data_IF_725391055510
#
_entry.id   IF_725391055510
#
_cell.length_a   1.000
_cell.length_b   1.000
_cell.length_c   1.000
_cell.angle_alpha   90.00
_cell.angle_beta   90.00
_cell.angle_gamma   90.00
#
_symmetry.space_group_name_H-M   'P 1'
#
loop_
_entity.id
_entity.type
_entity.pdbx_description
1 polymer ?
#
# COMPACT_ATOMS: atom_id res chain seq x y z
N UNK A 1 13.90 -4.57 -21.04
CA UNK A 1 13.30 -4.52 -19.92
C UNK A 1 12.15 -4.39 -20.56
N UNK A 2 11.26 -5.49 -19.43
CA UNK A 2 9.89 -6.26 -19.65
C UNK A 2 9.24 -5.01 -19.32
N UNK A 3 7.89 -4.59 -20.22
CA UNK A 3 7.14 -3.05 -19.63
C UNK A 3 6.16 -3.72 -18.74
N UNK A 4 6.39 -2.96 -17.32
CA UNK A 4 5.79 -3.26 -16.39
C UNK A 4 4.01 -3.60 -16.34
N UNK A 5 3.21 -4.51 -15.78
CA UNK A 5 1.90 -4.43 -15.86
C UNK A 5 1.15 -3.22 -15.89
N UNK A 6 0.44 -3.27 -16.85
CA UNK A 6 -0.43 -1.35 -17.47
C UNK A 6 -1.31 -1.40 -15.63
N UNK A 7 -1.73 -2.10 -15.02
CA UNK A 7 -2.40 -1.74 -13.62
C UNK A 7 -1.51 -1.04 -12.40
N UNK A 8 -0.12 -2.04 -12.57
CA UNK A 8 1.19 -1.63 -11.60
C UNK A 8 1.93 -0.05 -12.28
N UNK A 9 1.55 0.37 -13.46
CA UNK A 9 2.17 1.22 -14.19
C UNK A 9 0.69 2.78 -13.36
N UNK A 10 -0.40 2.08 -13.54
CA UNK A 10 -1.43 3.15 -13.27
C UNK A 10 -1.71 3.18 -11.93
N UNK A 11 -0.85 2.00 -11.08
CA UNK A 11 -0.99 2.73 -9.63
C UNK A 11 0.29 3.48 -9.31
N UNK A 12 0.81 3.73 -9.99
CA UNK A 12 2.14 4.40 -9.20
C UNK A 12 2.14 6.07 -10.23
N UNK A 13 1.39 6.28 -11.70
CA UNK A 13 1.78 7.09 -12.36
C UNK A 13 0.58 7.59 -12.59
N UNK A 14 -0.67 7.30 -12.44
CA UNK A 14 -1.80 7.63 -13.52
C UNK A 14 -1.96 9.28 -13.51
N UNK A 15 -1.53 9.89 -12.68
CA UNK A 15 -2.02 11.40 -12.09
C UNK A 15 -0.54 12.00 -12.42
N UNK A 16 0.65 11.20 -12.47
CA UNK A 16 2.16 11.98 -13.01
C UNK A 16 1.79 12.82 -14.34
N UNK A 17 2.91 14.19 -14.40
CA UNK A 17 2.35 14.84 -15.50
C UNK A 17 2.66 14.01 -16.99
N UNK A 18 2.31 14.81 -18.05
CA UNK A 18 2.08 14.13 -19.32
C UNK A 18 3.87 13.81 -19.64
N UNK A 19 4.72 14.74 -19.78
CA UNK A 19 6.07 15.13 -20.00
C UNK A 19 6.72 13.84 -19.28
N UNK A 20 6.82 13.19 -17.70
CA UNK A 20 6.94 12.44 -17.61
C UNK A 20 6.75 11.23 -17.48
N UNK A 21 5.33 10.92 -17.83
CA UNK A 21 4.62 9.77 -18.42
C UNK A 21 5.57 9.32 -19.71
N UNK A 22 6.19 10.48 -20.67
CA UNK A 22 6.41 10.20 -22.19
C UNK A 22 7.97 9.52 -22.12
N UNK A 23 8.41 10.19 -21.37
CA UNK A 23 9.75 9.85 -20.28
C UNK A 23 10.10 8.36 -20.31
N UNK A 24 9.23 8.06 -19.49
CA UNK A 24 9.30 6.57 -18.06
C UNK A 24 8.82 5.60 -19.14
N UNK A 25 7.84 5.62 -20.27
CA UNK A 25 7.20 4.63 -20.87
C UNK A 25 6.92 4.99 -22.37
N UNK A 26 7.05 3.87 -23.48
CA UNK A 26 6.67 3.87 -24.97
C UNK A 26 5.61 4.49 -24.86
N UNK A 27 5.47 5.48 -26.08
CA UNK A 27 4.65 6.35 -27.11
C UNK A 27 3.00 5.31 -26.46
N UNK A 28 3.12 4.52 -27.24
CA UNK A 28 1.84 3.99 -27.24
C UNK A 28 0.56 3.67 -25.79
N UNK A 29 2.10 3.54 -24.65
CA UNK A 29 1.66 2.73 -23.66
C UNK A 29 1.41 4.01 -22.80
N UNK A 30 2.37 5.48 -22.87
CA UNK A 30 2.08 6.30 -22.49
C UNK A 30 0.50 6.82 -22.75
N UNK A 31 -0.21 6.86 -24.03
CA UNK A 31 -1.15 7.47 -24.67
C UNK A 31 -2.31 6.62 -23.99
N UNK A 32 -1.93 5.51 -23.50
CA UNK A 32 -2.90 4.45 -23.24
C UNK A 32 -3.13 4.64 -21.56
N UNK A 33 -1.94 4.83 -20.58
CA UNK A 33 -2.35 5.99 -19.45
C UNK A 33 -3.00 7.13 -19.47
N UNK A 34 -2.76 7.96 -20.15
CA UNK A 34 -3.36 9.11 -20.54
C UNK A 34 -4.90 8.96 -20.97
N UNK A 35 -5.24 8.07 -21.80
CA UNK A 35 -6.71 7.29 -22.30
C UNK A 35 -7.57 7.07 -21.10
N UNK A 36 -6.39 6.33 -20.24
CA UNK A 36 -7.48 5.75 -18.99
C UNK A 36 -7.76 6.87 -17.79
N UNK A 37 -6.50 7.54 -17.66
CA UNK A 37 -6.41 8.52 -16.90
C UNK A 37 -7.58 9.97 -16.98
N UNK A 38 -8.23 9.94 -18.51
CA UNK A 38 -9.23 11.27 -18.67
C UNK A 38 -10.51 10.32 -18.65
N UNK A 39 -10.75 9.06 -19.09
CA UNK A 39 -11.52 8.53 -18.89
C UNK A 39 -11.85 7.90 -17.41
N UNK A 40 -11.17 7.63 -16.39
CA UNK A 40 -11.59 7.82 -15.02
C UNK A 40 -11.92 9.26 -14.55
N UNK A 41 -11.40 10.21 -14.62
CA UNK A 41 -11.92 11.19 -14.30
C UNK A 41 -13.38 11.22 -15.01
N UNK A 42 -13.65 11.44 -16.17
CA UNK A 42 -15.16 11.43 -16.82
C UNK A 42 -15.97 10.64 -15.85
N UNK A 43 -15.87 9.17 -15.87
CA UNK A 43 -16.48 8.29 -14.81
C UNK A 43 -16.67 9.04 -13.14
N UNK A 44 -15.58 9.27 -12.75
CA UNK A 44 -15.40 9.88 -11.90
C UNK A 44 -16.84 11.45 -11.71
N UNK A 45 -17.03 12.38 -12.59
CA UNK A 45 -18.13 13.19 -12.78
C UNK A 45 -19.01 12.22 -13.31
N UNK A 46 -19.05 11.12 -13.31
CA UNK A 46 -20.70 10.77 -14.31
C UNK A 46 -20.73 9.07 -13.17
N UNK A 47 -20.91 9.28 -12.06
CA UNK A 47 -21.34 8.14 -11.84
C UNK A 47 -22.22 6.95 -11.72
N UNK A 48 -23.13 7.59 -12.23
CA UNK A 48 -24.08 6.54 -12.91
C UNK A 48 -24.29 6.43 -13.96
N UNK A 49 -23.25 6.58 -14.75
CA UNK A 49 -23.02 5.72 -16.73
C UNK A 49 -22.92 4.91 -16.23
N UNK A 50 -23.44 4.21 -17.01
CA UNK A 50 -23.25 2.22 -17.29
C UNK A 50 -22.07 2.22 -18.27
N UNK A 51 -21.59 0.82 -18.15
CA UNK A 51 -20.12 0.55 -18.82
C UNK A 51 -20.39 0.57 -19.96
N UNK A 52 -21.73 0.63 -21.01
CA UNK A 52 -22.06 0.50 -22.11
C UNK A 52 -21.52 2.19 -23.07
N UNK A 53 -22.41 2.68 -21.85
CA UNK A 53 -21.97 3.89 -22.05
C UNK A 53 -20.63 4.54 -22.04
N UNK A 54 -19.70 3.88 -21.09
CA UNK A 54 -18.56 4.97 -21.05
C UNK A 54 -17.83 4.19 -22.05
N UNK A 55 -18.15 2.94 -22.43
CA UNK A 55 -17.53 2.23 -23.60
C UNK A 55 -17.38 2.91 -24.66
N UNK A 56 -18.75 3.40 -25.72
CA UNK A 56 -19.15 4.22 -26.52
C UNK A 56 -18.59 5.12 -26.26
N UNK A 57 -18.62 5.84 -25.19
CA UNK A 57 -17.42 7.49 -25.33
C UNK A 57 -15.86 6.82 -25.43
N UNK A 58 -15.75 5.63 -25.09
CA UNK A 58 -14.59 5.52 -25.20
C UNK A 58 -13.66 5.33 -26.76
N UNK A 59 -15.15 4.64 -27.46
CA UNK A 59 -14.46 4.42 -28.80
C UNK A 59 -14.72 5.57 -29.70
N UNK A 60 -15.57 6.32 -29.35
CA UNK A 60 -16.07 7.94 -30.10
C UNK A 60 -14.88 9.07 -29.61
N UNK A 61 -13.86 9.15 -28.34
CA UNK A 61 -13.34 9.89 -28.69
C UNK A 61 -11.55 9.32 -28.70
N UNK A 62 -11.32 8.22 -28.60
CA UNK A 62 -10.51 7.15 -28.91
C UNK A 62 -9.95 6.63 -29.89
N UNK A 63 -11.02 6.74 -30.94
CA UNK A 63 -11.23 5.09 -32.16
C UNK A 63 -10.67 3.95 -31.63
N UNK A 64 -10.87 3.41 -30.53
CA UNK A 64 -9.91 2.09 -29.75
C UNK A 64 -11.17 0.92 -29.96
N UNK A 65 -10.60 -0.21 -30.24
CA UNK A 65 -11.36 -0.90 -30.83
C UNK A 65 -12.42 -1.51 -29.25
N UNK A 66 -13.33 -2.08 -29.92
CA UNK A 66 -14.62 -2.89 -28.23
C UNK A 66 -13.99 -3.39 -27.22
N UNK A 67 -12.76 -4.28 -27.92
CA UNK A 67 -12.25 -5.58 -26.71
C UNK A 67 -11.30 -4.26 -25.81
N UNK A 68 -10.50 -3.22 -26.74
CA UNK A 68 -9.99 -2.87 -25.90
C UNK A 68 -10.35 -1.32 -25.08
N UNK A 69 -11.26 -1.22 -25.39
CA UNK A 69 -12.25 -0.38 -24.43
C UNK A 69 -12.92 -1.13 -23.49
N UNK A 70 -12.92 -2.55 -22.85
CA UNK A 70 -13.26 -3.57 -21.85
C UNK A 70 -11.90 -3.22 -21.18
N UNK A 71 -10.95 -3.81 -22.14
CA UNK A 71 -10.22 -4.17 -21.10
C UNK A 71 -9.52 -2.92 -20.16
N UNK A 72 -9.78 -1.58 -20.58
CA UNK A 72 -9.85 -0.09 -19.84
C UNK A 72 -10.73 0.26 -18.83
N UNK A 73 -11.53 -0.69 -19.38
CA UNK A 73 -12.57 -0.48 -18.43
C UNK A 73 -12.83 -1.28 -17.05
N UNK A 74 -12.13 -2.59 -17.50
CA UNK A 74 -11.74 -3.72 -16.75
C UNK A 74 -10.59 -2.66 -15.40
N UNK A 75 -9.08 -1.88 -16.18
CA UNK A 75 -8.38 -1.09 -15.34
C UNK A 75 -9.16 -0.32 -14.49
N UNK A 76 -10.11 0.87 -14.79
CA UNK A 76 -10.24 1.65 -14.07
C UNK A 76 -11.18 1.18 -12.72
N UNK A 77 -12.17 -0.12 -13.15
CA UNK A 77 -12.65 -0.43 -12.18
C UNK A 77 -11.82 -1.10 -10.97
N UNK A 78 -10.59 -1.73 -11.28
CA UNK A 78 -9.52 -2.07 -10.77
C UNK A 78 -9.18 -1.20 -9.99
N UNK A 79 -8.71 0.71 -10.37
CA UNK A 79 -8.41 1.37 -9.73
C UNK A 79 -8.98 2.73 -9.02
N UNK A 80 -10.92 2.21 -8.66
CA UNK A 80 -11.72 2.95 -7.88
C UNK A 80 -11.40 2.50 -6.64
N UNK A 81 -11.41 1.05 -6.14
CA UNK A 81 -11.14 0.32 -4.87
C UNK A 81 -9.98 1.04 -4.41
N UNK A 82 -9.48 0.95 -5.11
CA UNK A 82 -7.67 1.17 -4.34
C UNK A 82 -7.35 2.77 -4.13
N UNK A 83 -8.37 3.89 -5.07
CA UNK A 83 -8.19 5.37 -4.66
C UNK A 83 -9.66 5.34 -3.30
N UNK A 84 -10.06 4.15 -3.01
CA UNK A 84 -11.48 3.56 -2.11
C UNK A 84 -11.41 4.39 -1.08
N UNK A 85 -10.00 3.99 -0.67
CA UNK A 85 -9.63 4.32 1.34
C UNK A 85 -9.82 6.67 1.12
N UNK A 86 -9.09 6.86 0.13
CA UNK A 86 -9.64 8.62 -0.22
C UNK A 86 -11.18 8.33 -1.01
N UNK A 87 -11.88 8.17 -1.12
CA UNK A 87 -12.59 8.29 -2.26
C UNK A 87 -14.05 8.13 -0.68
N UNK A 88 -13.73 7.72 0.24
CA UNK A 88 -15.00 7.46 1.53
C UNK A 88 -14.88 8.93 1.98
N UNK A 89 -14.52 9.85 1.68
CA UNK A 89 -14.05 11.23 1.68
C UNK A 89 -15.31 11.75 0.39
N UNK A 90 -14.76 11.28 -0.71
CA UNK A 90 -15.45 11.57 -1.97
C UNK A 90 -16.90 10.90 -1.54
N UNK A 91 -17.14 10.20 -1.29
CA UNK A 91 -18.67 9.97 -0.90
C UNK A 91 -19.61 10.19 -0.16
N UNK A 92 -18.44 10.83 1.08
CA UNK A 92 -19.11 11.56 2.26
C UNK A 92 -19.30 13.15 1.56
N UNK A 93 -18.44 13.93 0.96
CA UNK A 93 -18.98 15.01 0.29
C UNK A 93 -19.90 14.88 -0.81
N UNK A 94 -19.92 13.98 -1.56
CA UNK A 94 -21.19 13.61 -2.70
C UNK A 94 -22.19 13.07 -1.96
N UNK A 95 -22.19 12.27 -0.94
CA UNK A 95 -23.81 12.53 0.19
C UNK A 95 -24.00 13.52 0.44
N UNK A 96 -23.45 14.73 0.86
CA UNK A 96 -23.11 16.26 1.53
C UNK A 96 -24.09 17.18 0.51
N UNK A 97 -23.51 16.73 -0.70
CA UNK A 97 -24.11 17.93 -1.44
C UNK A 97 -25.78 17.34 -2.42
N UNK A 98 -26.09 15.95 -1.90
CA UNK A 98 -27.55 15.63 -2.05
C UNK A 98 -28.22 15.88 -0.98
N UNK A 99 -27.55 15.83 -0.06
CA UNK A 99 -28.24 16.10 1.42
C UNK A 99 -28.75 17.74 1.25
N UNK A 100 -27.71 18.62 0.52
CA UNK A 100 -28.26 20.03 0.39
C UNK A 100 -29.08 20.59 -0.80
N UNK A 101 -29.08 19.73 -1.84
CA UNK A 101 -30.01 19.57 -2.92
C UNK A 101 -31.06 19.03 -2.13
N UNK A 102 -31.75 17.86 -1.68
CA UNK A 102 -33.07 17.50 -1.29
C UNK A 102 -33.60 18.45 0.26
N UNK A 103 -32.44 18.71 0.96
CA UNK A 103 -33.22 19.91 1.72
C UNK A 103 -33.42 21.62 1.33
N UNK A 104 -33.24 22.13 -0.13
CA UNK A 104 -33.43 22.88 -0.76
C UNK A 104 -34.67 22.97 -1.44
N UNK A 105 -34.79 21.62 -1.75
CA UNK A 105 -36.20 21.29 -2.50
C UNK A 105 -37.41 21.06 -1.87
N UNK A 106 -36.93 20.10 -0.36
CA UNK A 106 -38.28 19.97 0.89
C UNK A 106 -38.02 21.39 1.70
N UNK A 107 -37.85 22.73 1.55
CA UNK A 107 -37.46 24.12 1.58
C UNK A 107 -38.54 24.53 0.94
N UNK A 108 -38.12 24.34 -0.03
CA UNK A 108 -39.15 24.91 -1.39
C UNK A 108 -40.28 24.37 -0.98
N UNK A 109 -41.25 23.45 -0.65
CA UNK A 109 -42.35 22.67 -0.46
C UNK A 109 -42.45 22.67 0.49
N UNK A 110 -41.98 22.93 1.71
CA UNK A 110 -42.09 23.62 3.02
C UNK A 110 -42.70 22.08 3.73
N UNK A 111 -41.92 21.03 3.63
CA UNK A 111 -42.06 20.02 4.44
C UNK A 111 -40.71 19.69 5.34
N UNK A 112 -41.38 19.85 6.44
CA UNK A 112 -40.41 20.17 7.51
C UNK A 112 -40.12 18.48 8.01
N UNK A 113 -40.99 17.07 7.84
CA UNK A 113 -40.78 15.72 7.98
C UNK A 113 -39.10 15.54 7.12
N UNK A 114 -39.36 15.63 6.10
CA UNK A 114 -38.58 15.71 4.86
C UNK A 114 -36.69 16.21 4.98
N UNK A 115 -37.14 17.50 5.79
CA UNK A 115 -36.10 18.52 6.37
C UNK A 115 -35.54 17.65 7.29
N UNK A 116 -35.98 17.36 8.53
CA UNK A 116 -35.65 16.50 9.70
C UNK A 116 -34.91 15.34 9.37
N UNK A 117 -35.30 14.47 8.39
CA UNK A 117 -34.95 13.33 7.96
C UNK A 117 -33.68 13.41 7.40
N UNK A 118 -33.16 14.78 6.29
CA UNK A 118 -32.06 14.94 5.81
C UNK A 118 -31.03 15.42 6.89
N UNK A 119 -31.69 16.15 7.61
CA UNK A 119 -30.51 16.88 8.76
C UNK A 119 -30.07 15.95 9.41
N UNK A 120 -30.87 14.69 10.35
CA UNK A 120 -30.53 13.70 11.11
C UNK A 120 -29.77 12.92 10.02
N UNK A 121 -29.71 12.68 8.64
CA UNK A 121 -28.74 12.07 7.86
C UNK A 121 -27.31 12.78 8.05
N UNK A 122 -27.60 13.64 7.83
CA UNK A 122 -26.64 14.29 7.63
C UNK A 122 -25.34 14.37 9.13
N UNK A 123 -26.26 14.51 9.90
CA UNK A 123 -25.25 14.52 11.40
C UNK A 123 -24.97 13.34 11.18
N UNK A 124 -25.57 12.43 11.24
CA UNK A 124 -24.75 11.12 11.49
C UNK A 124 -23.64 10.81 10.50
N UNK A 125 -24.16 10.63 9.33
CA UNK A 125 -22.97 10.59 8.53
C UNK A 125 -21.37 11.23 8.75
N UNK A 126 -21.82 12.19 8.76
CA UNK A 126 -20.18 13.55 8.93
C UNK A 126 -19.91 13.04 10.54
N UNK A 127 -20.46 12.19 11.18
CA UNK A 127 -19.67 11.70 12.53
C UNK A 127 -20.13 13.48 13.55
N UNK A 128 -20.88 14.60 12.96
CA UNK A 128 -21.24 16.09 14.13
C UNK A 128 -21.06 15.67 15.18
N UNK A 129 -21.54 14.52 16.11
CA UNK A 129 -21.78 14.46 17.23
C UNK A 129 -20.53 14.19 17.93
N UNK A 130 -19.45 13.49 17.79
CA UNK A 130 -17.79 13.05 17.42
C UNK A 130 -17.29 14.11 17.98
N UNK A 131 -17.00 14.33 19.38
CA UNK A 131 -15.71 15.27 19.82
C UNK A 131 -15.16 15.42 19.08
N UNK A 132 -13.92 16.37 18.88
CA UNK A 132 -12.87 16.47 17.32
C UNK A 132 -11.73 15.66 18.86
N UNK A 133 -11.50 14.47 18.32
CA UNK A 133 -10.54 14.02 19.17
C UNK A 133 -9.15 14.89 18.81
N UNK A 134 -8.53 15.32 20.16
CA UNK A 134 -7.43 16.23 19.61
C UNK A 134 -6.44 15.50 19.61
N UNK A 135 -5.99 16.01 18.21
CA UNK A 135 -4.77 15.02 17.83
C UNK A 135 -4.01 14.19 18.91
N UNK A 136 -3.70 13.31 18.94
CA UNK A 136 -2.86 12.45 19.20
C UNK A 136 -1.60 13.31 19.58
N UNK A 137 -0.93 13.53 20.50
CA UNK A 137 0.45 14.45 21.37
C UNK A 137 1.37 13.71 20.86
N UNK A 138 1.18 13.43 19.46
CA UNK A 138 2.75 12.35 19.48
C UNK A 138 4.04 12.76 19.16
N UNK A 139 3.78 14.35 19.67
CA UNK A 139 5.40 15.18 20.47
C UNK A 139 5.53 15.17 22.11
N UNK A 140 4.62 14.18 22.56
CA UNK A 140 4.64 13.72 23.88
C UNK A 140 5.05 12.47 24.04
N UNK A 141 5.04 11.65 23.02
CA UNK A 141 5.83 10.40 23.39
C UNK A 141 7.13 10.17 22.86
N UNK A 142 7.62 10.37 24.19
CA UNK A 142 9.18 9.79 24.64
C UNK A 142 9.47 9.04 24.01
N UNK A 143 11.01 8.96 23.20
CA UNK A 143 11.41 7.66 22.60
C UNK A 143 12.20 6.47 23.46
N UNK A 144 11.71 5.52 23.78
CA UNK A 144 12.01 4.32 24.43
C UNK A 144 13.40 4.25 24.32
N UNK A 145 14.01 4.34 25.04
CA UNK A 145 15.75 3.78 25.53
C UNK A 145 15.95 2.45 25.44
N UNK A 146 16.12 1.85 24.20
CA UNK A 146 16.54 -0.03 24.44
C UNK A 146 18.00 0.28 24.65
N UNK A 147 18.28 -0.09 25.90
CA UNK A 147 19.83 -0.26 26.09
C UNK A 147 20.25 -1.94 26.35
N UNK A 148 21.05 -2.17 25.40
CA UNK A 148 21.48 -3.89 25.74
C UNK A 148 22.52 -3.60 27.38
N UNK A 149 21.48 -4.34 27.98
CA UNK A 149 21.72 -4.80 29.48
C UNK A 149 22.73 -6.21 29.75
N UNK A 150 23.56 -6.40 30.31
CA UNK A 150 23.82 -7.48 30.72
C UNK A 150 23.58 -8.03 32.26
N UNK A 151 22.66 -7.15 32.57
CA UNK A 151 21.83 -7.61 33.58
C UNK A 151 20.78 -8.81 33.22
N UNK A 152 20.76 -10.15 33.89
CA UNK A 152 20.24 -11.34 33.45
C UNK A 152 18.56 -11.41 34.33
N UNK A 153 18.60 -10.31 35.51
CA UNK A 153 17.52 -10.82 36.12
C UNK A 153 16.42 -9.54 35.52
N UNK A 154 16.55 -8.52 34.32
CA UNK A 154 15.59 -8.38 33.27
C UNK A 154 14.61 -9.04 32.68
N UNK A 155 15.33 -10.57 32.33
CA UNK A 155 14.65 -11.79 31.79
C UNK A 155 14.04 -12.26 33.06
N UNK A 156 14.17 -12.36 33.74
CA UNK A 156 13.59 -13.04 35.54
C UNK A 156 14.46 -13.98 35.88
N UNK A 157 15.49 -14.32 35.26
CA UNK A 157 16.42 -15.28 35.71
C UNK A 157 17.84 -14.78 37.00
N UNK A 158 17.29 -15.85 38.05
CA UNK A 158 18.19 -15.53 39.30
C UNK A 158 19.48 -15.25 39.20
N UNK A 159 20.87 -14.30 39.47
CA UNK A 159 21.71 -14.33 38.99
C UNK A 159 22.81 -15.36 39.26
N UNK A 160 23.87 -16.04 38.97
CA UNK A 160 24.42 -16.86 39.44
C UNK A 160 25.50 -15.85 39.85
N UNK A 161 25.96 -16.43 41.43
CA UNK A 161 26.55 -15.20 42.23
C UNK A 161 28.29 -16.00 41.83
N UNK A 162 29.10 -15.05 41.20
CA UNK A 162 30.55 -15.03 40.77
C UNK A 162 30.71 -16.78 39.88
N UNK A 163 29.94 -15.43 38.37
CA UNK A 163 30.40 -16.34 37.25
C UNK A 163 31.02 -16.99 36.92
N UNK A 164 32.23 -16.54 36.48
CA UNK A 164 33.58 -17.03 36.32
C UNK A 164 34.25 -17.93 37.08
N UNK A 165 34.07 -17.93 38.42
CA UNK A 165 34.27 -19.19 39.23
C UNK A 165 33.23 -20.41 38.67
N UNK A 166 31.94 -20.14 38.34
CA UNK A 166 31.09 -21.43 38.29
C UNK A 166 31.69 -21.87 36.75
N UNK A 167 31.72 -20.79 35.99
CA UNK A 167 31.89 -21.64 34.77
C UNK A 167 33.10 -22.14 34.58
N UNK A 168 34.39 -22.08 35.46
CA UNK A 168 35.59 -22.76 35.62
C UNK A 168 35.74 -23.83 35.98
N UNK A 169 34.92 -24.00 37.50
CA UNK A 169 34.33 -25.28 38.50
C UNK A 169 33.48 -26.18 37.05
N UNK A 170 32.69 -25.34 36.37
CA UNK A 170 31.75 -26.90 35.56
C UNK A 170 32.46 -27.10 34.54
N UNK A 171 33.47 -25.99 33.86
CA UNK A 171 34.21 -27.16 32.70
C UNK A 171 35.23 -27.84 33.41
N UNK A 172 35.86 -27.52 34.57
CA UNK A 172 36.38 -28.68 34.70
C UNK A 172 35.76 -30.41 35.45
N UNK A 173 34.71 -29.93 36.05
CA UNK A 173 33.83 -31.41 36.46
C UNK A 173 33.26 -31.75 34.91
N UNK A 174 32.87 -31.41 33.99
CA UNK A 174 32.58 -31.56 32.47
C UNK A 174 33.76 -31.89 32.01
N UNK A 175 34.59 -31.64 32.00
CA UNK A 175 35.85 -32.23 31.45
C UNK A 175 36.46 -33.52 31.56
N UNK A 176 36.21 -33.53 33.12
CA UNK A 176 36.74 -34.51 33.76
C UNK A 176 35.41 -35.99 33.58
N UNK A 177 34.35 -35.40 33.33
CA UNK A 177 33.27 -36.90 33.06
C UNK A 177 33.27 -37.30 31.47
N UNK A 178 33.74 -36.15 30.50
CA UNK A 178 33.80 -36.26 29.37
C UNK A 178 35.25 -36.18 28.69
N UNK A 179 35.46 -37.29 29.04
CA UNK A 179 37.22 -37.51 28.54
C UNK A 179 37.33 -37.07 26.81
N UNK A 180 36.53 -37.59 26.37
CA UNK A 180 36.19 -37.41 24.86
C UNK A 180 35.88 -35.95 24.50
N UNK A 181 35.98 -35.08 24.91
CA UNK A 181 35.31 -33.35 24.97
C UNK A 181 36.83 -33.12 24.64
N UNK A 182 36.45 -33.01 22.94
CA UNK A 182 38.09 -31.85 22.84
C UNK A 182 37.74 -30.48 22.83
N UNK A 183 38.26 -29.54 23.56
CA UNK A 183 37.90 -28.12 23.06
C UNK A 183 38.57 -27.71 21.69
N UNK A 184 37.73 -26.98 21.11
CA UNK A 184 38.17 -26.63 19.79
C UNK A 184 38.40 -25.50 19.29
N UNK A 185 39.51 -24.44 18.98
CA UNK A 185 39.77 -23.58 18.63
C UNK A 185 38.33 -22.98 17.84
N UNK A 186 37.79 -21.78 17.39
CA UNK A 186 37.06 -21.30 16.37
C UNK A 186 37.81 -21.18 15.43
N UNK A 187 37.52 -22.18 14.19
CA UNK A 187 38.28 -21.85 13.21
C UNK A 187 37.47 -21.17 12.37
N UNK A 188 38.21 -19.85 11.20
CA UNK A 188 37.04 -19.46 10.74
C UNK A 188 36.45 -20.08 9.56
N UNK A 189 34.98 -19.69 9.51
CA UNK A 189 34.06 -20.05 8.59
C UNK A 189 34.93 -20.09 7.10
N UNK A 190 35.33 -21.38 6.06
CA UNK A 190 35.43 -21.37 5.34
C UNK A 190 34.03 -21.10 4.27
N UNK A 191 33.93 -19.77 4.28
CA UNK A 191 33.07 -19.34 3.24
C UNK A 191 33.16 -19.57 1.91
N UNK A 192 33.24 -20.49 1.36
CA UNK A 192 33.31 -20.49 -0.32
C UNK A 192 32.19 -19.89 -1.08
N UNK A 193 32.10 -18.74 -0.71
CA UNK A 193 31.47 -17.32 -1.15
C UNK A 193 31.42 -16.95 -2.74
N UNK A 194 32.67 -17.25 -3.37
CA UNK A 194 32.99 -17.25 -5.00
C UNK A 194 32.39 -18.30 -5.37
N UNK A 195 32.43 -19.59 -5.09
CA UNK A 195 30.88 -20.69 -5.53
C UNK A 195 29.77 -20.95 -5.32
N UNK A 196 29.66 -19.99 -4.01
CA UNK A 196 27.94 -20.05 -3.72
C UNK A 196 27.61 -18.71 -4.53
N UNK A 197 27.91 -17.73 -4.82
CA UNK A 197 27.50 -16.53 -5.32
C UNK A 197 28.28 -16.34 -6.92
N UNK A 198 28.41 -17.57 -8.25
CA UNK A 198 28.87 -17.30 -9.44
C UNK A 198 27.62 -16.40 -9.95
N UNK A 199 28.32 -15.05 -10.85
CA UNK A 199 27.41 -14.46 -11.25
C UNK A 199 26.67 -15.02 -12.32
N UNK A 200 25.58 -14.75 -12.69
CA UNK A 200 24.92 -15.27 -13.91
C UNK A 200 25.37 -15.29 -15.10
N UNK A 201 26.10 -15.58 -15.43
CA UNK A 201 26.92 -15.67 -16.99
C UNK A 201 25.55 -14.82 -18.26
N UNK A 202 25.03 -14.07 -18.48
CA UNK A 202 23.65 -13.58 -19.33
C UNK A 202 23.96 -14.51 -20.71
N UNK A 203 22.84 -15.21 -20.90
CA UNK A 203 22.55 -15.73 -22.18
C UNK A 203 22.83 -14.96 -23.47
N UNK A 204 23.84 -15.45 -23.96
CA UNK A 204 24.26 -14.86 -25.32
C UNK A 204 24.19 -15.79 -26.31
N UNK A 205 22.63 -15.52 -26.71
CA UNK A 205 22.34 -17.15 -27.89
C UNK A 205 23.19 -16.68 -29.53
N UNK A 206 23.85 -17.59 -29.75
CA UNK A 206 24.19 -17.34 -31.33
C UNK A 206 23.34 -18.35 -31.94
N UNK A 207 23.04 -17.64 -32.94
CA UNK A 207 21.76 -18.43 -34.09
C UNK A 207 22.55 -19.27 -35.03
N UNK A 208 22.55 -20.75 -35.15
CA UNK A 208 22.55 -21.48 -35.71
C UNK A 208 22.12 -21.30 -37.12
N UNK A 209 22.86 -21.47 -38.31
CA UNK A 209 22.12 -21.93 -39.87
C UNK A 209 21.75 -23.35 -40.13
#
# INVERSE_FOLDING_TARGET
MSLPSPIDACRLDLFSPEAELRSKYPAAFADRLMRIRDMYNYWLSNPSMKDRQLRDTLMSRYGVSQSSAYSDISLIHQLVPLLSRKSREFHRARANEMFLETYTMAKARKDTKTMERVIASYCKYNDVAREEDGGLPYDEIAIQPFCASTDVTLLGVKPIPDIYNHIARLTKDLSRDFPDIMDVEAEDADLEEPSLFLPDNEHTGQPQG
#
